data_IF_985149786987
#
_entry.id   IF_985149786987
#
_cell.length_a   1.000
_cell.length_b   1.000
_cell.length_c   1.000
_cell.angle_alpha   90.00
_cell.angle_beta   90.00
_cell.angle_gamma   90.00
#
_symmetry.space_group_name_H-M   'P 1'
#
loop_
_entity.id
_entity.type
_entity.pdbx_description
1 polymer ?
#
# COMPACT_ATOMS: atom_id res chain seq x y z
N UNK A 1 1.57 16.23 1.41
CA UNK A 1 2.18 15.16 0.91
C UNK A 1 3.46 15.39 0.39
N UNK A 2 4.21 14.49 0.64
CA UNK A 2 5.45 14.25 0.23
C UNK A 2 5.83 12.64 -0.19
N UNK A 3 6.39 12.34 -1.00
CA UNK A 3 7.11 11.38 -2.03
C UNK A 3 8.26 11.06 -2.37
N UNK A 4 9.20 9.99 -2.41
CA UNK A 4 10.04 9.36 -2.64
C UNK A 4 9.56 8.77 -4.09
N UNK A 5 10.54 9.05 -5.48
CA UNK A 5 10.75 8.46 -6.75
C UNK A 5 11.11 7.02 -6.24
N UNK A 6 10.70 6.10 -6.71
CA UNK A 6 11.42 4.46 -6.93
C UNK A 6 11.53 4.11 -8.34
N UNK A 7 12.78 3.64 -8.91
CA UNK A 7 13.51 3.28 -10.16
C UNK A 7 12.68 2.03 -10.43
N UNK A 8 12.62 1.20 -11.40
CA UNK A 8 12.22 2.16 -13.01
C UNK A 8 11.82 1.37 -13.78
N UNK A 9 10.52 0.89 -13.49
CA UNK A 9 9.75 -0.30 -13.92
C UNK A 9 8.06 0.17 -14.21
N UNK A 10 8.16 1.44 -13.63
CA UNK A 10 6.59 1.63 -13.22
C UNK A 10 6.30 1.89 -14.82
N UNK A 11 5.00 1.51 -14.86
CA UNK A 11 3.96 1.71 -16.46
C UNK A 11 3.39 2.64 -15.98
N UNK A 12 2.91 3.40 -17.05
CA UNK A 12 2.19 4.93 -16.96
C UNK A 12 0.96 4.15 -17.44
N UNK A 13 0.09 3.49 -16.48
CA UNK A 13 -0.98 2.71 -16.82
C UNK A 13 -2.20 2.69 -16.09
N UNK A 14 -2.94 1.95 -16.16
CA UNK A 14 -4.38 1.96 -15.90
C UNK A 14 -5.00 0.18 -14.85
N UNK A 15 -5.05 -0.02 -14.31
CA UNK A 15 -5.57 0.87 -12.99
C UNK A 15 -4.44 1.71 -12.51
N UNK A 16 -4.91 2.73 -11.64
CA UNK A 16 -4.09 2.47 -10.37
C UNK A 16 -4.07 2.12 -9.37
N UNK A 17 -3.51 1.16 -8.87
CA UNK A 17 -3.27 0.73 -7.25
C UNK A 17 -2.21 1.19 -6.52
N UNK A 18 -2.86 1.98 -5.20
CA UNK A 18 -2.56 2.42 -3.79
C UNK A 18 -2.13 0.99 -2.98
N UNK A 19 -1.05 0.72 -2.25
CA UNK A 19 -0.80 -0.06 -1.74
C UNK A 19 -0.52 0.18 -0.29
N UNK A 20 -0.96 0.25 0.53
CA UNK A 20 -0.05 0.40 2.27
C UNK A 20 1.01 -0.47 2.37
N UNK A 21 1.90 0.08 2.91
CA UNK A 21 3.29 -0.81 3.37
C UNK A 21 3.01 -1.52 4.13
N UNK A 22 3.39 -1.10 5.65
CA UNK A 22 3.34 -1.84 6.73
C UNK A 22 1.83 -2.50 7.09
N UNK A 23 2.04 -3.67 7.80
CA UNK A 23 0.67 -4.00 8.24
C UNK A 23 0.18 -5.35 7.00
N UNK A 24 0.34 -4.75 5.66
CA UNK A 24 -0.09 -4.82 4.44
C UNK A 24 1.08 -5.93 3.19
N UNK A 25 1.75 -5.22 3.04
CA UNK A 25 3.30 -6.15 2.15
C UNK A 25 4.14 -6.29 3.11
N UNK A 26 4.46 -5.26 3.93
CA UNK A 26 5.87 -5.70 4.89
C UNK A 26 5.46 -6.22 6.43
N UNK A 27 5.88 -7.02 7.22
CA UNK A 27 5.84 -7.05 9.11
C UNK A 27 6.65 -7.73 9.12
N UNK A 28 6.80 -7.85 10.44
CA UNK A 28 7.72 -8.23 11.42
C UNK A 28 8.48 -9.53 10.78
N UNK A 29 9.40 -9.65 10.97
CA UNK A 29 10.02 -11.38 10.47
C UNK A 29 9.39 -12.43 11.80
N UNK A 30 9.51 -11.48 12.94
CA UNK A 30 9.49 -12.34 14.58
C UNK A 30 8.42 -11.22 15.46
N UNK A 31 7.81 -11.82 16.29
CA UNK A 31 6.79 -10.97 17.01
C UNK A 31 7.90 -9.66 17.73
N UNK A 32 8.87 -9.82 18.36
CA UNK A 32 9.88 -9.07 18.90
C UNK A 32 10.21 -8.01 18.30
N UNK A 33 10.33 -8.16 16.14
CA UNK A 33 10.73 -7.32 15.88
C UNK A 33 9.76 -6.44 15.32
N UNK A 34 8.37 -6.53 16.46
CA UNK A 34 7.33 -5.60 15.84
C UNK A 34 8.00 -4.20 15.60
N UNK A 35 8.55 -3.11 16.32
CA UNK A 35 9.27 -1.54 16.41
C UNK A 35 9.84 -1.84 15.59
N UNK A 36 10.52 -2.74 15.20
CA UNK A 36 11.92 -2.53 14.59
C UNK A 36 11.42 -2.53 12.87
N UNK A 37 11.18 -1.71 12.36
CA UNK A 37 10.77 -1.78 10.68
C UNK A 37 12.06 -2.07 9.91
N UNK A 38 13.21 -1.12 10.58
CA UNK A 38 14.30 -1.89 9.50
C UNK A 38 14.31 -3.12 9.30
N UNK A 39 14.34 -4.30 9.93
CA UNK A 39 13.81 -6.08 9.95
C UNK A 39 12.62 -6.19 9.27
N UNK A 40 11.58 -5.16 8.46
CA UNK A 40 10.51 -6.11 8.23
C UNK A 40 11.11 -6.85 6.63
N UNK A 41 10.24 -7.83 6.64
CA UNK A 41 10.36 -8.57 5.50
C UNK A 41 9.07 -8.63 4.69
N UNK A 42 8.81 -8.93 3.10
CA UNK A 42 8.17 -8.71 2.62
C UNK A 42 7.06 -9.96 3.33
N UNK A 43 5.74 -9.63 3.39
CA UNK A 43 4.74 -11.05 4.01
C UNK A 43 4.15 -12.22 2.80
N UNK A 44 5.13 -12.98 2.84
CA UNK A 44 4.72 -14.11 1.58
C UNK A 44 4.97 -13.96 0.45
N UNK A 45 4.51 -14.39 -0.73
CA UNK A 45 4.45 -13.84 -2.09
C UNK A 45 4.13 -12.19 -2.35
N UNK A 46 3.88 -11.62 -1.74
CA UNK A 46 3.10 -10.14 -1.88
C UNK A 46 4.48 -9.51 -3.51
N UNK A 47 5.55 -9.61 -3.37
CA UNK A 47 6.17 -9.23 -4.36
C UNK A 47 6.12 -9.72 -6.04
N UNK A 48 5.56 -10.97 -5.95
CA UNK A 48 5.29 -11.58 -7.12
C UNK A 48 3.86 -11.34 -7.76
N UNK A 49 3.10 -11.21 -6.69
CA UNK A 49 1.79 -10.89 -6.85
C UNK A 49 1.52 -9.31 -7.18
N UNK A 50 2.21 -8.50 -7.09
CA UNK A 50 2.45 -6.82 -7.18
C UNK A 50 2.93 -7.07 -8.86
N UNK A 51 3.73 -7.70 -8.97
CA UNK A 51 4.43 -7.33 -10.61
C UNK A 51 3.47 -8.16 -11.61
N UNK A 52 2.37 -9.13 -10.93
CA UNK A 52 2.07 -9.49 -12.26
C UNK A 52 0.59 -8.30 -12.14
N UNK A 53 0.38 -7.28 -11.32
CA UNK A 53 -0.59 -7.07 -11.95
C UNK A 53 -0.16 -5.61 -12.47
N UNK A 54 1.51 -4.99 -12.24
CA UNK A 54 2.45 -4.27 -12.70
C UNK A 54 2.68 -4.90 -14.41
N UNK A 55 2.96 -6.48 -14.72
CA UNK A 55 3.17 -6.55 -15.90
C UNK A 55 1.82 -6.50 -16.78
N UNK A 56 0.25 -6.28 -15.98
CA UNK A 56 -0.89 -6.40 -17.01
C UNK A 56 -1.39 -4.86 -16.85
N UNK A 57 -0.25 -3.44 -16.66
CA UNK A 57 -0.52 -2.41 -17.11
C UNK A 57 -0.82 -1.49 -15.75
N UNK A 58 -1.13 -2.27 -14.29
CA UNK A 58 -1.83 -1.28 -13.51
C UNK A 58 -0.45 -0.27 -13.12
N UNK A 59 -0.85 0.85 -12.48
CA UNK A 59 0.37 1.80 -12.31
C UNK A 59 0.56 1.42 -10.61
N UNK A 60 1.30 1.07 -10.13
CA UNK A 60 1.91 0.76 -8.83
C UNK A 60 2.61 2.09 -7.59
N UNK A 61 1.81 2.36 -6.85
CA UNK A 61 2.30 3.82 -5.79
C UNK A 61 2.15 2.94 -4.45
N UNK A 62 2.81 3.43 -3.31
CA UNK A 62 2.60 3.28 -1.95
C UNK A 62 1.88 4.18 -0.98
N UNK A 63 1.86 3.48 0.35
CA UNK A 63 1.69 4.89 1.01
C UNK A 63 2.44 4.01 2.30
N UNK A 64 2.89 5.18 3.18
CA UNK A 64 3.52 4.30 4.70
C UNK A 64 3.03 5.22 5.56
N UNK A 65 2.49 4.74 6.38
CA UNK A 65 2.56 5.22 7.78
C UNK A 65 3.57 6.34 8.72
N UNK A 66 4.51 6.33 8.19
CA UNK A 66 5.68 6.87 8.10
C UNK A 66 5.36 8.61 8.08
N UNK A 67 5.64 9.31 9.14
CA UNK A 67 5.49 10.69 9.38
C UNK A 67 6.55 11.37 8.84
N UNK A 68 8.31 10.86 9.25
CA UNK A 68 9.14 12.10 8.71
C UNK A 68 10.22 11.49 7.59
N UNK A 69 11.22 12.28 6.99
CA UNK A 69 11.38 11.69 5.67
C UNK A 69 12.42 10.28 6.36
N UNK A 70 13.06 10.52 7.43
CA UNK A 70 14.20 9.61 7.94
C UNK A 70 13.51 8.42 7.66
N UNK A 71 12.27 8.67 8.45
CA UNK A 71 11.42 6.78 9.18
C UNK A 71 10.97 6.35 7.61
N UNK A 72 10.60 7.18 6.67
CA UNK A 72 9.99 6.96 5.19
C UNK A 72 10.92 6.67 4.18
N UNK A 73 12.54 7.23 4.04
CA UNK A 73 13.64 6.90 4.04
C UNK A 73 13.79 5.03 4.12
N UNK A 74 13.64 4.94 5.50
CA UNK A 74 13.60 3.13 5.76
C UNK A 74 12.50 2.13 5.26
N UNK A 75 11.32 2.99 4.84
CA UNK A 75 10.45 2.11 3.71
C UNK A 75 11.18 1.83 2.19
N UNK A 76 11.22 2.96 2.12
CA UNK A 76 12.02 3.37 0.64
C UNK A 76 13.12 2.44 0.43
N UNK A 77 13.95 1.95 1.35
CA UNK A 77 15.35 1.34 1.39
C UNK A 77 14.38 -0.08 1.12
N UNK A 78 13.52 -0.42 2.18
CA UNK A 78 13.18 -1.83 1.71
C UNK A 78 12.29 -2.22 0.70
N UNK A 79 11.29 -1.09 0.03
CA UNK A 79 11.39 -1.83 -1.20
C UNK A 79 12.20 -1.37 -2.08
N UNK A 80 13.16 -0.74 -2.50
CA UNK A 80 14.13 -0.79 -3.04
C UNK A 80 14.94 -2.22 -2.94
N UNK A 81 15.07 -2.84 -1.86
CA UNK A 81 16.39 -3.92 -1.28
C UNK A 81 15.45 -4.91 -1.90
N UNK A 82 14.02 -4.75 -1.37
CA UNK A 82 13.10 -6.39 -1.62
C UNK A 82 12.42 -6.41 -3.04
N UNK A 83 13.29 -5.26 -4.08
CA UNK A 83 12.80 -5.34 -5.94
C UNK A 83 11.47 -4.84 -5.65
N UNK A 84 11.16 -4.33 -5.13
CA UNK A 84 9.16 -4.08 -5.46
C UNK A 84 9.25 -3.16 -7.23
N UNK A 85 7.96 -3.31 -7.12
CA UNK A 85 7.72 -2.04 -8.57
C UNK A 85 6.79 -1.59 -8.45
N UNK A 86 7.08 -0.45 -9.02
CA UNK A 86 5.99 0.98 -8.34
C UNK A 86 6.94 2.20 -9.03
N UNK A 87 5.82 3.57 -8.80
CA UNK A 87 6.58 4.60 -9.50
C UNK A 87 6.87 5.38 -8.26
N UNK A 88 6.08 5.30 -6.73
CA UNK A 88 6.18 6.16 -5.76
C UNK A 88 5.89 5.86 -4.30
N UNK A 89 6.35 6.11 -3.35
CA UNK A 89 6.01 6.20 -1.85
C UNK A 89 5.78 6.96 -1.53
N UNK A 90 4.54 7.40 -0.92
CA UNK A 90 3.83 8.71 -0.59
C UNK A 90 3.71 8.48 0.76
N UNK A 91 4.34 9.61 1.87
CA UNK A 91 3.86 9.80 2.72
C UNK A 91 3.37 10.91 3.30
N UNK A 92 2.95 11.55 4.60
CA UNK A 92 2.42 12.16 5.07
C UNK A 92 3.07 13.14 5.81
N UNK A 93 2.93 14.40 6.18
CA UNK A 93 3.37 15.67 6.52
C UNK A 93 3.25 16.29 7.04
N UNK A 94 3.56 17.02 8.24
CA UNK A 94 2.77 18.28 9.54
C UNK A 94 1.51 17.45 9.88
N UNK A 95 0.32 18.31 9.21
CA UNK A 95 -1.10 18.03 9.73
C UNK A 95 -1.53 17.07 8.34
N UNK A 96 -1.12 16.70 7.65
CA UNK A 96 -1.39 15.75 6.52
C UNK A 96 -2.24 14.58 7.01
N UNK A 97 -3.28 14.30 6.72
CA UNK A 97 -4.30 13.04 7.01
C UNK A 97 -4.01 11.85 5.72
N UNK A 98 -4.32 10.54 5.92
CA UNK A 98 -4.46 9.98 4.98
C UNK A 98 -4.97 9.98 3.72
N UNK A 99 -6.46 10.37 4.41
CA UNK A 99 -7.39 10.51 3.40
C UNK A 99 -6.79 11.87 2.27
N UNK A 100 -5.86 13.10 2.98
CA UNK A 100 -5.81 13.71 1.79
C UNK A 100 -5.41 13.07 1.02
N UNK A 101 -4.03 12.25 0.95
CA UNK A 101 -3.37 11.45 0.44
C UNK A 101 -4.22 10.75 -0.84
N UNK A 102 -5.21 10.06 -0.08
CA UNK A 102 -5.85 9.38 -1.07
C UNK A 102 -6.80 9.87 -1.82
N UNK A 103 -7.33 11.10 -1.34
CA UNK A 103 -8.65 12.01 -2.09
C UNK A 103 -7.68 12.65 -3.49
N UNK A 104 -6.45 13.11 -3.07
CA UNK A 104 -5.55 13.74 -4.20
C UNK A 104 -5.16 12.79 -5.30
N UNK A 105 -4.81 11.61 -4.76
CA UNK A 105 -4.31 10.37 -5.64
C UNK A 105 -5.42 10.01 -6.66
N UNK A 106 -6.69 9.56 -5.68
CA UNK A 106 -7.59 8.86 -6.75
C UNK A 106 -7.51 7.71 -7.03
N UNK A 107 -6.83 6.86 -6.03
CA UNK A 107 -6.27 5.82 -6.96
C UNK A 107 -7.56 4.77 -7.50
N UNK A 108 -7.51 3.78 -8.43
CA UNK A 108 -8.85 3.24 -8.89
C UNK A 108 -8.76 2.04 -7.73
N UNK A 109 -7.95 1.25 -7.20
CA UNK A 109 -7.48 0.05 -6.14
C UNK A 109 -6.75 0.95 -4.79
N UNK A 110 -7.46 0.64 -3.93
CA UNK A 110 -6.51 1.15 -2.64
C UNK A 110 -6.61 -0.36 -1.87
N UNK A 111 -5.62 -0.87 -1.31
CA UNK A 111 -5.10 -2.03 -0.78
C UNK A 111 -4.52 -1.79 0.60
N UNK A 112 -5.37 -1.62 1.64
CA UNK A 112 -4.78 -1.82 2.67
C UNK A 112 -5.31 -2.91 3.88
N UNK A 113 -4.53 -2.91 5.11
CA UNK A 113 -4.94 -3.50 6.39
C UNK A 113 -5.86 -3.38 6.99
N UNK A 114 -6.46 -3.99 8.10
CA UNK A 114 -7.45 -3.52 8.71
C UNK A 114 -7.23 -2.55 10.38
N UNK A 115 -5.86 -2.65 9.72
CA UNK A 115 -5.27 -2.00 11.06
C UNK A 115 -5.36 -2.01 12.76
N UNK A 116 -6.18 -3.48 12.58
CA UNK A 116 -6.47 -4.37 14.07
C UNK A 116 -5.14 -3.98 15.56
N UNK A 117 -4.21 -3.49 15.05
CA UNK A 117 -3.27 -3.40 15.99
C UNK A 117 -3.40 -1.82 17.14
N UNK A 118 -3.87 -1.64 16.40
CA UNK A 118 -3.83 0.33 16.22
C UNK A 118 -4.92 0.92 16.23
N UNK A 119 -6.32 0.43 16.14
CA UNK A 119 -7.98 1.43 16.88
C UNK A 119 -8.56 0.90 15.20
N UNK A 120 -8.31 -0.22 14.48
CA UNK A 120 -8.96 -0.80 13.38
C UNK A 120 -8.84 0.74 12.37
N UNK A 121 -10.59 0.03 12.38
CA UNK A 121 -11.36 0.66 11.12
C UNK A 121 -11.48 2.23 11.38
N UNK A 122 -11.00 3.01 12.47
CA UNK A 122 -10.25 4.74 12.65
C UNK A 122 -8.79 4.63 12.17
N UNK A 123 -8.27 3.95 11.80
CA UNK A 123 -6.85 4.35 11.33
C UNK A 123 -6.37 4.02 10.22
N UNK A 124 -8.17 3.50 8.78
CA UNK A 124 -7.23 3.35 7.58
C UNK A 124 -7.62 4.08 7.00
N UNK A 125 -6.97 4.10 5.79
CA UNK A 125 -6.85 5.61 5.32
C UNK A 125 -8.28 5.88 4.42
N UNK A 126 -9.08 4.70 3.67
CA UNK A 126 -10.00 4.80 3.54
C UNK A 126 -11.71 5.13 4.56
N UNK A 127 -11.33 5.12 5.36
CA UNK A 127 -12.48 5.68 6.72
C UNK A 127 -12.98 6.79 6.69
N UNK A 128 -12.10 7.87 6.05
CA UNK A 128 -12.34 9.23 6.25
C UNK A 128 -12.32 9.84 5.26
N UNK A 129 -12.10 9.31 3.85
CA UNK A 129 -12.11 9.95 2.53
C UNK A 129 -13.44 10.19 2.25
N UNK A 130 -13.60 11.00 1.96
CA UNK A 130 -14.92 11.75 1.34
C UNK A 130 -15.60 10.99 0.21
N UNK A 131 -16.99 10.99 0.44
CA UNK A 131 -18.23 9.65 0.41
C UNK A 131 -18.26 10.03 -1.35
N UNK A 132 -17.85 10.81 -2.20
CA UNK A 132 -18.59 10.69 -3.24
C UNK A 132 -16.95 10.33 -3.83
N UNK A 133 -15.91 10.27 -3.25
CA UNK A 133 -14.35 10.32 -3.80
C UNK A 133 -14.27 8.62 -3.47
N UNK A 134 -14.80 8.15 -1.98
CA UNK A 134 -14.40 6.72 -1.83
C UNK A 134 -15.43 5.70 -2.62
N UNK A 135 -16.85 6.06 -3.73
CA UNK A 135 -17.23 5.33 -4.10
C UNK A 135 -16.77 4.67 -5.79
N UNK A 136 -15.55 5.81 -5.59
CA UNK A 136 -15.00 5.48 -7.08
C UNK A 136 -13.48 4.84 -6.99
N UNK A 137 -13.31 4.34 -5.47
CA UNK A 137 -12.10 3.84 -5.14
C UNK A 137 -12.64 1.92 -4.58
N UNK A 138 -11.99 1.41 -5.39
CA UNK A 138 -12.30 -0.20 -5.10
C UNK A 138 -11.27 -0.50 -3.62
N UNK A 139 -12.07 0.15 -2.61
CA UNK A 139 -11.34 -0.23 -0.98
C UNK A 139 -10.81 -2.08 -1.19
N UNK A 140 -10.00 -2.51 -0.83
CA UNK A 140 -9.47 -4.20 -0.51
C UNK A 140 -8.93 -3.69 0.72
N UNK A 141 -9.74 -4.05 1.83
CA UNK A 141 -9.25 -4.27 3.11
C UNK A 141 -8.82 -5.91 3.50
N UNK A 142 -7.56 -6.05 4.37
CA UNK A 142 -7.22 -7.24 4.59
C UNK A 142 -6.93 -7.21 5.74
N UNK A 143 -6.67 -8.82 6.54
CA UNK A 143 -6.33 -8.89 7.77
C UNK A 143 -4.67 -8.54 7.42
N UNK A 144 -4.66 -7.82 9.33
CA UNK A 144 -3.32 -7.04 9.57
C UNK A 144 -2.59 -8.62 9.21
N UNK A 145 -0.84 -8.22 8.84
CA UNK A 145 0.03 -9.15 8.36
C UNK A 145 -0.46 -10.63 8.16
N UNK A 146 -1.41 -10.86 7.16
CA UNK A 146 -1.66 -11.45 6.58
C UNK A 146 -1.21 -11.94 4.88
N UNK A 147 -1.28 -10.70 4.65
CA UNK A 147 -0.53 -10.43 3.34
C UNK A 147 -1.42 -11.06 1.95
N UNK A 148 -1.29 -10.37 0.72
CA UNK A 148 -2.17 -10.43 -0.53
C UNK A 148 -2.17 -11.26 -1.53
N UNK A 149 -1.54 -12.37 -1.16
CA UNK A 149 -1.70 -13.88 -1.56
C UNK A 149 -3.06 -14.14 -2.28
N UNK A 150 -3.73 -13.98 -1.41
CA UNK A 150 -5.02 -14.74 -1.77
C UNK A 150 -6.09 -13.68 -2.76
N UNK A 151 -5.76 -12.40 -3.24
CA UNK A 151 -6.37 -11.74 -3.97
C UNK A 151 -5.83 -12.23 -5.50
N UNK A 152 -6.73 -11.64 -6.26
CA UNK A 152 -6.97 -12.32 -7.85
C UNK A 152 -5.44 -11.74 -8.59
N UNK A 153 -4.28 -13.01 -9.27
CA UNK A 153 -3.45 -12.74 -9.98
C UNK A 153 -4.04 -11.75 -11.24
N UNK A 154 -4.98 -11.80 -11.98
CA UNK A 154 -5.45 -11.13 -12.93
C UNK A 154 -6.22 -9.56 -12.39
N UNK A 155 -5.72 -8.41 -13.63
CA UNK A 155 -6.37 -6.95 -13.06
C UNK A 155 -7.56 -7.21 -13.19
N UNK A 156 -8.00 -7.84 -14.25
CA UNK A 156 -9.55 -7.11 -14.14
C UNK A 156 -10.63 -8.46 -13.00
N UNK A 157 -9.84 -9.24 -12.92
CA UNK A 157 -10.25 -10.16 -11.71
C UNK A 157 -10.46 -9.07 -10.59
N UNK A 158 -8.98 -8.55 -10.37
CA UNK A 158 -8.62 -7.63 -8.92
C UNK A 158 -9.99 -6.58 -8.75
N UNK A 159 -9.83 -6.11 -9.80
CA UNK A 159 -10.91 -4.62 -10.27
C UNK A 159 -12.49 -5.39 -10.02
N UNK A 160 -12.99 -6.69 -10.34
CA UNK A 160 -14.28 -7.05 -9.94
C UNK A 160 -14.28 -7.40 -8.40
N UNK A 161 -12.73 -8.05 -7.72
CA UNK A 161 -12.90 -8.62 -6.38
C UNK A 161 -13.67 -8.14 -5.65
N UNK A 162 -14.89 -8.96 -4.40
CA UNK A 162 -15.84 -8.68 -3.98
C UNK A 162 -14.99 -9.76 -2.49
N UNK A 163 -15.20 -8.83 -1.78
CA UNK A 163 -14.80 -9.18 0.05
C UNK A 163 -16.09 -10.37 -0.05
N UNK A 164 -15.57 -11.28 0.41
CA UNK A 164 -16.71 -12.64 0.73
C UNK A 164 -16.86 -12.40 2.16
#
# INVERSE_FOLDING_TARGET
MERFELNKYAVDGSPLIMIFTEGTIFGPKRFIDFFNVKKYVPIKNCIDKIKKWNRQGAQIIYLTSRKSETSAQTIKDLLIRYKFVGAYLYYRTGSDKYKDIVESLKPDILIEDNCRSIGGAWQMSITYVDKNIKENIKSIIIKEFKGIDYLPDNLIDLMKYEIK
#
